data_IF_981169489825
#
_entry.id   IF_981169489825
#
_cell.length_a   1.000
_cell.length_b   1.000
_cell.length_c   1.000
_cell.angle_alpha   90.00
_cell.angle_beta   90.00
_cell.angle_gamma   90.00
#
_symmetry.space_group_name_H-M   'P 1'
#
loop_
_entity.id
_entity.type
_entity.pdbx_description
1 polymer ?
#
# COMPACT_ATOMS: atom_id res chain seq x y z
N UNK A 1 12.42 -13.36 5.83
CA UNK A 1 12.12 -14.46 6.56
C UNK A 1 12.15 -14.16 8.33
N UNK A 2 10.96 -15.07 8.75
CA UNK A 2 11.56 -15.00 10.44
C UNK A 2 11.15 -14.07 11.35
N UNK A 3 10.75 -12.75 10.73
CA UNK A 3 10.98 -11.26 11.89
C UNK A 3 9.29 -11.12 12.79
N UNK A 4 8.34 -12.31 12.25
CA UNK A 4 7.33 -12.43 13.24
C UNK A 4 6.24 -11.33 12.36
N UNK A 5 6.38 -10.85 11.54
CA UNK A 5 5.03 -9.60 10.70
C UNK A 5 3.93 -10.35 11.16
N UNK A 6 3.65 -11.84 11.11
CA UNK A 6 2.35 -11.77 11.28
C UNK A 6 1.82 -12.02 13.00
N UNK A 7 3.01 -11.81 13.63
CA UNK A 7 2.67 -11.70 15.19
C UNK A 7 2.47 -10.03 15.35
N UNK A 8 3.23 -9.32 14.67
CA UNK A 8 3.15 -7.73 14.73
C UNK A 8 1.58 -7.23 14.45
N UNK A 9 1.51 -7.94 12.92
CA UNK A 9 -0.02 -7.79 12.38
C UNK A 9 -1.27 -8.10 13.36
N UNK A 10 -0.96 -8.98 14.23
CA UNK A 10 -1.94 -9.56 15.13
C UNK A 10 -1.74 -8.92 16.13
N UNK A 11 -0.97 -8.48 16.70
CA UNK A 11 -0.79 -7.75 18.15
C UNK A 11 -1.27 -6.12 17.69
N UNK A 12 -1.55 -5.85 15.86
CA UNK A 12 -2.09 -4.81 15.73
C UNK A 12 -3.46 -4.77 15.21
N UNK A 13 -4.21 -5.71 14.92
CA UNK A 13 -5.50 -6.55 15.12
C UNK A 13 -6.00 -6.07 16.71
N UNK A 14 -5.37 -6.77 17.77
CA UNK A 14 -5.88 -6.76 18.71
C UNK A 14 -6.12 -5.37 19.77
N UNK A 15 -5.17 -4.55 18.85
CA UNK A 15 -5.24 -3.45 19.91
C UNK A 15 -6.18 -1.92 18.62
N UNK A 16 -6.54 -2.54 17.54
CA UNK A 16 -7.58 -1.90 17.24
C UNK A 16 -8.79 -2.52 16.55
N UNK A 17 -9.28 -1.81 16.98
CA UNK A 17 -10.84 -2.70 16.27
C UNK A 17 -11.51 -2.28 14.80
N UNK A 18 -10.57 -1.74 13.88
CA UNK A 18 -11.00 -1.43 12.82
C UNK A 18 -9.70 -1.47 11.79
N UNK A 19 -9.47 -2.84 11.85
CA UNK A 19 -8.36 -2.75 11.08
C UNK A 19 -8.63 -4.06 9.66
N UNK A 20 -8.54 -3.89 8.34
CA UNK A 20 -8.27 -4.69 7.19
C UNK A 20 -6.82 -5.16 6.72
N UNK A 21 -6.65 -6.65 7.03
CA UNK A 21 -5.35 -6.54 6.10
C UNK A 21 -6.08 -7.49 4.64
N UNK A 22 -5.16 -7.01 4.00
CA UNK A 22 -5.46 -7.52 2.24
C UNK A 22 -4.27 -8.21 1.92
N UNK A 23 -4.19 -9.49 1.53
CA UNK A 23 -3.18 -9.52 0.86
C UNK A 23 -2.81 -8.89 -0.56
N UNK A 24 -1.99 -8.62 -1.16
CA UNK A 24 -1.87 -7.11 -2.24
C UNK A 24 -1.96 -8.02 -3.14
N UNK A 25 -3.35 -8.34 -3.68
CA UNK A 25 -3.59 -9.17 -4.36
C UNK A 25 -4.31 -8.51 -4.98
N UNK A 26 -4.40 -7.41 -5.92
CA UNK A 26 -5.48 -7.15 -6.96
C UNK A 26 -7.04 -7.56 -6.82
N UNK A 27 -7.29 -8.88 -6.93
CA UNK A 27 -8.62 -9.62 -7.60
C UNK A 27 -9.40 -9.88 -6.32
N UNK A 28 -8.76 -9.85 -5.08
CA UNK A 28 -9.91 -9.77 -3.82
C UNK A 28 -10.09 -8.03 -3.70
N UNK A 29 -9.31 -7.01 -4.01
CA UNK A 29 -9.98 -6.16 -3.73
C UNK A 29 -10.77 -5.13 -4.20
N UNK A 30 -11.18 -5.71 -5.78
CA UNK A 30 -11.77 -5.25 -6.64
C UNK A 30 -13.11 -5.88 -6.65
N UNK A 31 -13.35 -7.04 -6.06
CA UNK A 31 -14.39 -7.90 -5.54
C UNK A 31 -15.13 -7.62 -4.05
N UNK A 32 -14.42 -6.52 -3.51
CA UNK A 32 -14.44 -6.08 -1.74
C UNK A 32 -14.73 -4.88 -2.04
N UNK A 33 -14.47 -3.97 -2.90
CA UNK A 33 -14.27 -2.50 -3.14
C UNK A 33 -15.93 -2.14 -2.69
N UNK A 34 -17.14 -2.47 -3.33
CA UNK A 34 -18.38 -2.20 -3.13
C UNK A 34 -18.53 -2.27 -1.68
N UNK A 35 -18.01 -2.87 -0.75
CA UNK A 35 -18.45 -3.29 0.35
C UNK A 35 -17.56 -2.56 1.28
N UNK A 36 -16.15 -2.61 1.06
CA UNK A 36 -15.26 -2.03 1.87
C UNK A 36 -15.35 -0.39 1.69
N UNK A 37 -16.30 -0.07 0.87
CA UNK A 37 -16.42 1.49 0.37
C UNK A 37 -17.53 2.16 1.60
N UNK A 38 -17.83 0.92 1.75
CA UNK A 38 -19.29 1.14 2.95
C UNK A 38 -19.25 1.18 4.36
N UNK A 39 -17.84 0.94 4.61
CA UNK A 39 -17.45 0.67 6.07
C UNK A 39 -16.27 2.01 6.03
N UNK A 40 -16.28 2.50 7.72
CA UNK A 40 -14.99 3.28 7.78
C UNK A 40 -14.08 2.46 8.30
N UNK A 41 -12.79 2.25 7.84
CA UNK A 41 -11.71 2.04 8.28
C UNK A 41 -10.66 2.96 8.92
N UNK A 42 -9.67 2.94 9.90
CA UNK A 42 -8.69 3.65 10.09
C UNK A 42 -7.44 2.96 9.70
N UNK A 43 -7.18 2.06 9.16
CA UNK A 43 -6.45 1.28 8.40
C UNK A 43 -6.46 0.30 7.81
N UNK A 44 -5.55 0.34 7.02
CA UNK A 44 -5.20 -0.81 6.00
C UNK A 44 -3.88 -1.38 5.88
N UNK A 45 -3.41 -2.97 5.70
CA UNK A 45 -2.11 -3.44 6.03
C UNK A 45 -2.43 -4.11 4.39
N UNK A 46 -1.14 -3.58 3.72
CA UNK A 46 -0.64 -4.41 2.47
C UNK A 46 -0.03 -5.39 3.23
N UNK A 47 -0.36 -6.85 2.93
CA UNK A 47 0.98 -7.62 2.90
C UNK A 47 1.40 -8.24 1.69
N UNK A 48 2.63 -8.39 1.70
CA UNK A 48 3.30 -9.05 0.06
C UNK A 48 3.51 -7.93 -0.88
N UNK A 49 3.98 -6.68 -0.05
CA UNK A 49 3.91 -5.38 -1.05
C UNK A 49 5.08 -5.42 -2.03
N UNK A 50 5.99 -6.57 -2.19
CA UNK A 50 6.42 -6.83 -3.46
C UNK A 50 5.84 -7.08 -4.64
N UNK A 51 4.60 -7.99 -4.21
CA UNK A 51 3.68 -8.42 -5.22
C UNK A 51 3.11 -6.75 -5.99
N UNK A 52 3.23 -5.89 -5.10
CA UNK A 52 2.34 -4.59 -6.04
C UNK A 52 3.32 -4.10 -7.49
N UNK A 53 3.57 -4.50 -8.78
CA UNK A 53 4.17 -4.04 -9.46
C UNK A 53 3.54 -2.86 -10.19
N UNK A 54 4.23 -2.03 -10.83
CA UNK A 54 3.87 -0.86 -11.81
C UNK A 54 2.28 -1.32 -12.65
N UNK A 55 2.06 -2.51 -13.11
CA UNK A 55 0.56 -2.60 -13.98
C UNK A 55 -0.45 -3.04 -12.90
N UNK A 56 -0.19 -2.84 -11.49
CA UNK A 56 -1.34 -2.50 -10.56
C UNK A 56 -1.87 -1.25 -9.83
N UNK A 57 -0.89 -0.24 -10.86
CA UNK A 57 -1.57 1.34 -10.66
C UNK A 57 -3.04 1.33 -10.28
N UNK A 58 -3.92 0.81 -10.72
CA UNK A 58 -5.01 0.52 -11.00
C UNK A 58 -5.98 0.17 -9.07
N UNK A 59 -4.59 -0.62 -8.78
CA UNK A 59 -5.09 -1.29 -7.50
C UNK A 59 -4.87 0.13 -6.17
N UNK A 60 -3.68 0.47 -6.43
CA UNK A 60 -3.19 1.65 -5.80
C UNK A 60 -4.06 2.53 -5.75
N UNK A 61 -4.48 2.96 -7.17
CA UNK A 61 -5.65 3.89 -7.27
C UNK A 61 -7.18 3.69 -6.49
N UNK A 62 -7.58 2.47 -6.18
CA UNK A 62 -8.76 2.37 -5.86
C UNK A 62 -8.04 1.87 -4.02
N UNK A 63 -7.54 2.05 -3.62
CA UNK A 63 -6.83 1.89 -2.42
C UNK A 63 -6.60 3.32 -2.09
N UNK A 64 -6.58 4.04 -2.50
CA UNK A 64 -6.52 5.79 -2.51
C UNK A 64 -7.80 6.14 -2.69
N UNK A 65 -9.11 5.53 -3.10
CA UNK A 65 -10.56 5.97 -3.46
C UNK A 65 -10.55 6.18 -1.94
N UNK A 66 -10.39 4.57 -1.13
CA UNK A 66 -11.11 4.68 0.12
C UNK A 66 -10.55 5.17 1.39
N UNK A 67 -11.55 6.05 1.51
CA UNK A 67 -11.12 7.23 3.08
C UNK A 67 -10.59 6.04 4.29
N UNK A 68 -9.24 6.22 4.04
CA UNK A 68 -8.35 5.82 5.03
C UNK A 68 -7.06 6.42 5.32
N UNK A 69 -7.17 6.51 6.96
CA UNK A 69 -6.16 7.25 7.46
C UNK A 69 -4.91 6.92 7.76
N UNK A 70 -4.84 5.81 7.88
CA UNK A 70 -3.52 4.84 7.88
C UNK A 70 -3.39 3.70 6.62
N UNK A 71 -1.79 3.62 5.93
CA UNK A 71 -1.79 2.72 5.16
C UNK A 71 -0.23 2.14 5.72
N UNK A 72 -0.39 0.71 5.73
CA UNK A 72 0.69 0.03 6.07
C UNK A 72 1.30 -1.28 4.58
N UNK A 73 2.32 -1.13 4.12
CA UNK A 73 3.10 -2.33 3.27
C UNK A 73 3.84 -2.54 4.02
N UNK A 74 3.44 -4.53 4.05
CA UNK A 74 4.56 -5.06 4.56
C UNK A 74 4.98 -6.34 3.49
N UNK A 75 5.95 -5.86 3.80
CA UNK A 75 7.06 -7.42 2.71
C UNK A 75 8.30 -7.57 2.89
N UNK A 76 8.01 -9.05 2.62
CA UNK A 76 9.38 -10.09 3.27
C UNK A 76 10.53 -9.66 2.24
N UNK A 77 10.48 -9.00 1.60
CA UNK A 77 11.83 -8.63 0.71
C UNK A 77 11.91 -7.22 0.58
N UNK A 78 13.24 -6.77 0.65
CA UNK A 78 14.00 -5.32 0.59
C UNK A 78 12.92 -4.81 -1.11
N UNK A 79 12.93 -3.98 -1.06
CA UNK A 79 12.47 -3.02 -2.90
C UNK A 79 13.80 -3.26 -3.57
N UNK A 80 13.36 -3.59 -4.91
CA UNK A 80 14.20 -4.40 -5.55
C UNK A 80 14.95 -3.94 -6.72
N UNK A 81 15.56 -2.49 -6.24
CA UNK A 81 15.65 -1.41 -7.12
C UNK A 81 14.87 -1.04 -8.52
N UNK A 82 13.73 -1.28 -8.24
CA UNK A 82 12.86 -1.04 -9.51
C UNK A 82 11.71 0.33 -9.14
N UNK A 83 12.16 1.26 -10.00
CA UNK A 83 11.29 2.56 -9.58
C UNK A 83 10.55 2.86 -9.62
N UNK A 84 9.69 1.79 -10.70
CA UNK A 84 8.15 1.72 -10.66
C UNK A 84 7.45 1.25 -9.47
N UNK A 85 7.74 -0.31 -8.65
CA UNK A 85 7.86 -0.21 -7.42
C UNK A 85 7.63 0.62 -6.34
N UNK A 86 9.32 1.40 -6.22
CA UNK A 86 9.26 2.58 -5.42
C UNK A 86 8.36 3.66 -5.58
N UNK A 87 8.06 3.79 -6.50
CA UNK A 87 6.87 5.12 -6.84
C UNK A 87 5.32 4.65 -6.33
N UNK A 88 4.67 3.02 -6.72
CA UNK A 88 4.08 2.79 -6.21
C UNK A 88 3.71 2.94 -5.10
N UNK A 89 4.58 2.36 -4.01
CA UNK A 89 4.60 2.15 -2.60
C UNK A 89 4.30 3.56 -1.93
N UNK A 90 5.35 4.76 -2.77
CA UNK A 90 4.80 6.27 -2.09
C UNK A 90 3.37 6.74 -2.71
N UNK A 91 2.92 6.44 -4.03
CA UNK A 91 1.87 6.82 -4.09
C UNK A 91 0.45 6.28 -3.20
N UNK A 92 0.96 4.87 -2.63
CA UNK A 92 -0.12 4.16 -1.64
C UNK A 92 0.02 5.04 -0.32
N UNK A 93 1.47 5.50 0.43
CA UNK A 93 1.83 5.37 1.54
C UNK A 93 1.20 7.08 1.85
N UNK A 94 1.37 7.98 0.78
CA UNK A 94 1.77 9.02 0.88
C UNK A 94 0.44 10.33 -0.14
N UNK A 95 -0.51 10.43 0.85
CA UNK A 95 -1.75 10.76 0.10
C UNK A 95 -2.21 11.81 -1.36
N UNK A 96 -0.91 12.90 -0.74
CA UNK A 96 -0.69 13.71 -2.08
C UNK A 96 0.79 13.82 -2.67
N UNK A 97 1.17 12.74 -2.71
CA UNK A 97 2.69 12.63 -3.59
C UNK A 97 2.57 12.76 -4.66
N UNK A 98 1.70 13.01 -5.48
CA UNK A 98 1.25 13.51 -6.79
C UNK A 98 1.67 14.46 -7.38
N UNK A 99 1.50 15.40 -6.30
CA UNK A 99 1.65 17.37 -6.17
C UNK A 99 3.43 17.08 -6.91
N UNK A 100 4.02 16.16 -6.26
CA UNK A 100 5.55 15.97 -5.87
C UNK A 100 5.98 15.04 -7.27
N UNK A 101 5.14 14.15 -7.82
CA UNK A 101 5.40 13.34 -8.60
C UNK A 101 6.60 13.73 -9.69
N UNK A 102 6.16 14.70 -10.48
CA UNK A 102 7.08 15.34 -11.69
C UNK A 102 8.18 15.97 -11.09
N UNK A 103 8.40 16.45 -9.46
CA UNK A 103 9.33 16.97 -9.57
C UNK A 103 10.71 15.50 -9.29
N UNK A 104 9.69 14.72 -8.60
CA UNK A 104 10.38 13.61 -8.09
C UNK A 104 10.96 12.52 -9.09
N UNK A 105 10.50 12.52 -10.25
CA UNK A 105 10.66 11.64 -11.27
C UNK A 105 12.31 12.83 -12.38
N UNK A 106 11.58 13.99 -11.99
CA UNK A 106 12.95 14.63 -12.47
C UNK A 106 14.32 14.79 -11.63
N UNK A 107 14.53 14.73 -10.02
CA UNK A 107 15.43 14.29 -9.37
C UNK A 107 16.38 12.84 -9.70
N UNK A 108 14.87 11.62 -10.08
CA UNK A 108 15.43 10.33 -10.22
C UNK A 108 16.32 10.29 -11.68
N UNK A 109 15.98 11.27 -12.74
CA UNK A 109 16.37 11.52 -14.13
C UNK A 109 17.36 11.95 -14.22
N UNK A 110 17.93 12.80 -13.50
CA UNK A 110 18.74 14.06 -13.38
C UNK A 110 19.70 14.30 -11.94
N UNK A 111 20.26 12.90 -10.80
CA UNK A 111 20.69 13.69 -9.81
C UNK A 111 21.74 14.49 -9.91
N UNK A 112 21.98 15.46 -8.71
CA UNK A 112 22.68 16.91 -8.64
C UNK A 112 24.37 16.08 -8.34
#
# INVERSE_FOLDING_TARGET
MGLGKTIQTISLIWTLLTLIICPASLVMLRSLYEDLSKVSFDIIICDEGHRLKSAQIKTALAIKSLNISKRIILSGTPIQNDMGEFLLWLILLIQEFWVHFNLFEKYLKYPL
#
